data_IF_494881455743
#
_entry.id   IF_494881455743
#
_cell.length_a   1.000
_cell.length_b   1.000
_cell.length_c   1.000
_cell.angle_alpha   90.00
_cell.angle_beta   90.00
_cell.angle_gamma   90.00
#
_symmetry.space_group_name_H-M   'P 1'
#
loop_
_entity.id
_entity.type
_entity.pdbx_description
1 polymer ?
#
# COMPACT_ATOMS: atom_id res chain seq x y z
N UNK A 1 16.60 20.21 -27.43
CA UNK A 1 16.75 19.01 -25.65
C UNK A 1 15.66 20.13 -24.97
N UNK A 2 14.74 19.63 -25.06
CA UNK A 2 13.22 19.46 -24.41
C UNK A 2 13.03 19.06 -23.37
N UNK A 3 13.16 19.86 -22.28
CA UNK A 3 13.79 19.51 -20.90
C UNK A 3 12.05 19.13 -20.72
N UNK A 4 11.13 18.05 -20.46
CA UNK A 4 10.22 17.63 -20.02
C UNK A 4 9.79 17.39 -19.07
N UNK A 5 8.94 18.50 -17.71
CA UNK A 5 8.98 18.19 -16.40
C UNK A 5 7.95 16.83 -15.85
N UNK A 6 8.86 15.86 -15.01
CA UNK A 6 8.34 14.44 -14.88
C UNK A 6 7.22 15.02 -13.67
N UNK A 7 6.15 14.35 -14.26
CA UNK A 7 5.05 14.71 -12.91
C UNK A 7 5.45 14.28 -11.82
N UNK A 8 5.71 14.63 -10.47
CA UNK A 8 5.72 14.02 -9.07
C UNK A 8 4.76 13.72 -8.37
N UNK A 9 4.06 13.03 -8.96
CA UNK A 9 2.73 12.74 -8.24
C UNK A 9 2.82 11.61 -7.04
N UNK A 10 3.38 12.19 -5.65
CA UNK A 10 3.16 11.57 -4.61
C UNK A 10 1.53 10.70 -4.60
N UNK A 11 1.05 10.54 -5.12
CA UNK A 11 -0.58 9.42 -4.81
C UNK A 11 -0.41 8.44 -3.73
N UNK A 12 -0.84 9.09 -2.73
CA UNK A 12 -0.96 8.02 -1.81
C UNK A 12 -1.73 6.60 -1.85
N UNK A 13 -1.29 5.41 -1.88
CA UNK A 13 -1.47 4.38 -2.53
C UNK A 13 -2.73 3.88 -2.08
N UNK A 14 -3.02 4.61 -0.85
CA UNK A 14 -4.33 4.18 -0.10
C UNK A 14 -5.32 5.04 0.40
N UNK A 15 -5.32 6.39 -0.89
CA UNK A 15 -7.00 6.95 -0.62
C UNK A 15 -7.90 6.42 -1.02
N UNK A 16 -9.12 6.63 0.35
CA UNK A 16 -9.26 6.33 0.50
C UNK A 16 -11.12 7.00 -0.60
N UNK A 17 -12.40 6.51 -0.32
CA UNK A 17 -13.62 7.15 -0.99
C UNK A 17 -13.44 8.48 -0.99
N UNK A 18 -12.65 9.68 -0.45
CA UNK A 18 -12.77 10.99 -0.68
C UNK A 18 -12.20 11.27 -1.46
N UNK A 19 -12.99 12.51 -2.32
CA UNK A 19 -12.77 13.22 -3.72
C UNK A 19 -11.11 14.27 -3.37
N UNK A 20 -10.79 14.43 -1.98
CA UNK A 20 -10.03 15.54 -1.46
C UNK A 20 -9.12 14.82 -0.50
N UNK A 21 -7.75 15.68 -0.38
CA UNK A 21 -7.04 14.66 0.75
C UNK A 21 -7.49 15.04 1.72
N UNK A 22 -6.80 13.99 2.91
CA UNK A 22 -6.91 14.11 4.18
C UNK A 22 -6.13 14.82 4.69
N UNK A 23 -7.02 15.83 5.67
CA UNK A 23 -6.34 16.59 6.54
C UNK A 23 -4.62 15.69 7.16
N UNK A 24 -3.52 16.88 7.66
CA UNK A 24 -2.55 15.89 7.63
C UNK A 24 -2.38 15.78 9.56
N UNK A 25 -3.41 16.17 10.46
CA UNK A 25 -4.04 15.93 11.35
C UNK A 25 -4.34 14.49 11.61
N UNK A 26 -5.82 14.72 11.03
CA UNK A 26 -6.23 13.22 10.83
C UNK A 26 -4.92 11.97 9.99
N UNK A 27 -3.91 12.56 9.53
CA UNK A 27 -2.87 11.03 9.00
C UNK A 27 -2.18 11.02 9.72
N UNK A 28 -1.66 12.07 10.68
CA UNK A 28 -0.79 11.98 11.83
C UNK A 28 -1.32 10.64 12.90
N UNK A 29 -2.78 11.18 13.12
CA UNK A 29 -3.61 10.37 14.29
C UNK A 29 -3.57 9.54 13.66
N UNK A 30 -4.43 8.82 12.37
CA UNK A 30 -4.50 7.53 12.15
C UNK A 30 -3.08 6.59 11.57
N UNK A 31 -1.68 7.09 11.18
CA UNK A 31 -0.76 6.63 11.28
C UNK A 31 -0.41 5.31 12.17
N UNK A 32 -0.32 4.13 12.11
CA UNK A 32 -0.03 3.12 13.26
C UNK A 32 1.29 2.48 12.80
N UNK A 33 2.01 2.92 11.40
CA UNK A 33 3.87 2.30 11.72
C UNK A 33 4.11 2.43 12.38
N UNK A 34 4.10 3.19 13.08
CA UNK A 34 5.32 3.14 14.15
C UNK A 34 5.47 2.01 15.51
N UNK A 35 3.65 1.20 15.33
CA UNK A 35 3.26 0.36 16.20
C UNK A 35 3.50 -1.51 15.09
N UNK A 36 3.10 -1.07 14.22
CA UNK A 36 2.59 -2.29 13.25
C UNK A 36 4.01 -2.79 12.48
N UNK A 37 4.79 -1.99 12.06
CA UNK A 37 6.52 -2.11 11.55
C UNK A 37 6.66 -3.80 12.42
N UNK A 38 6.93 -4.11 13.65
CA UNK A 38 6.69 -5.24 14.05
C UNK A 38 6.34 -6.48 13.77
N UNK A 39 5.13 -6.42 13.06
CA UNK A 39 4.31 -7.43 12.38
C UNK A 39 5.23 -7.63 11.13
N UNK A 40 5.54 -6.89 10.03
CA UNK A 40 6.42 -7.67 8.97
C UNK A 40 6.19 -8.73 8.59
N UNK A 41 6.98 -9.79 9.64
CA UNK A 41 7.38 -11.01 9.41
C UNK A 41 5.52 -11.72 9.12
N UNK A 42 4.98 -11.48 9.84
CA UNK A 42 3.82 -11.84 9.43
C UNK A 42 2.96 -11.61 8.51
N UNK A 43 2.85 -10.08 8.30
CA UNK A 43 2.47 -10.04 7.00
C UNK A 43 2.96 -10.73 5.45
N UNK A 44 4.59 -10.74 6.01
CA UNK A 44 5.07 -11.40 4.39
C UNK A 44 4.50 -12.92 4.52
N UNK A 45 4.77 -13.48 5.82
CA UNK A 45 4.40 -14.76 5.55
C UNK A 45 2.93 -15.03 5.07
N UNK A 46 1.90 -14.26 5.52
CA UNK A 46 0.69 -13.81 4.75
C UNK A 46 0.32 -14.12 3.74
N UNK A 47 1.42 -12.86 3.01
CA UNK A 47 1.42 -12.57 1.76
C UNK A 47 1.86 -14.35 1.32
N UNK A 48 2.62 -14.87 1.49
CA UNK A 48 3.38 -15.77 0.68
C UNK A 48 2.17 -16.99 0.56
N UNK A 49 1.36 -17.19 1.82
CA UNK A 49 0.65 -17.71 2.39
C UNK A 49 -0.85 -18.08 0.88
N UNK A 50 -1.09 -16.29 0.79
CA UNK A 50 -2.21 -16.11 -0.16
C UNK A 50 -1.88 -15.87 -1.52
N UNK A 51 -0.79 -15.99 -1.71
CA UNK A 51 -0.51 -15.76 -3.18
C UNK A 51 -0.20 -17.55 -3.65
N UNK A 52 0.10 -18.76 -2.73
CA UNK A 52 0.14 -19.86 -2.81
C UNK A 52 -1.36 -20.18 -3.36
N UNK A 53 -1.80 -20.07 -2.40
CA UNK A 53 -3.59 -20.22 -2.16
C UNK A 53 -4.47 -19.87 -3.56
N UNK A 54 -3.61 -18.66 -4.02
CA UNK A 54 -4.91 -17.94 -5.10
C UNK A 54 -4.12 -19.05 -6.50
N UNK A 55 -2.74 -19.27 -6.27
CA UNK A 55 -2.32 -20.59 -7.44
C UNK A 55 -3.18 -21.56 -7.02
N UNK A 56 -3.28 -22.23 -6.38
CA UNK A 56 -4.00 -23.37 -6.02
C UNK A 56 -5.24 -23.59 -6.71
N UNK A 57 -5.85 -22.25 -6.48
CA UNK A 57 -7.07 -22.05 -7.05
C UNK A 57 -7.72 -21.49 -8.68
N UNK A 58 -6.05 -21.57 -8.95
CA UNK A 58 -6.32 -21.36 -10.37
C UNK A 58 -6.04 -19.82 -11.17
N UNK A 59 -6.40 -19.06 -10.17
CA UNK A 59 -6.38 -17.40 -9.61
C UNK A 59 -5.50 -17.18 -10.36
N UNK A 60 -3.80 -17.23 -10.32
CA UNK A 60 -3.18 -16.69 -10.53
C UNK A 60 -1.77 -18.00 -11.16
N UNK A 61 -0.93 -17.50 -12.00
CA UNK A 61 0.30 -18.77 -12.10
C UNK A 61 1.01 -18.99 -10.70
N UNK A 62 1.52 -20.31 -10.61
CA UNK A 62 2.91 -20.33 -9.81
C UNK A 62 4.07 -19.83 -10.74
#
# INVERSE_FOLDING_TARGET
MTDTPRPTSSAKLWGGRFSEATAASVEKFTASIHYDARLYRHDIAGSMAHARMLARQGLISD
#
